data_IF_430099855581
#
_entry.id   IF_430099855581
#
_cell.length_a   1.000
_cell.length_b   1.000
_cell.length_c   1.000
_cell.angle_alpha   90.00
_cell.angle_beta   90.00
_cell.angle_gamma   90.00
#
_symmetry.space_group_name_H-M   'P 1'
#
loop_
_entity.id
_entity.type
_entity.pdbx_description
1 polymer ?
#
# COMPACT_ATOMS: atom_id res chain seq x y z
N UNK A 1 20.83 -12.91 19.56
CA UNK A 1 20.18 -11.60 20.33
C UNK A 1 19.98 -11.35 18.63
N UNK A 2 18.73 -11.00 18.59
CA UNK A 2 18.25 -11.44 17.61
C UNK A 2 17.88 -9.90 17.15
N UNK A 3 18.65 -9.56 15.87
CA UNK A 3 18.17 -8.20 15.03
C UNK A 3 16.89 -7.44 15.31
N UNK A 4 16.92 -6.89 16.00
CA UNK A 4 14.88 -6.20 15.85
C UNK A 4 14.88 -5.92 14.42
N UNK A 5 13.91 -6.85 13.83
CA UNK A 5 13.35 -6.25 12.36
C UNK A 5 12.57 -4.51 12.52
N UNK A 6 13.57 -3.89 11.98
CA UNK A 6 13.02 -2.45 11.62
C UNK A 6 12.43 -2.37 10.84
N UNK A 7 11.07 -2.21 11.18
CA UNK A 7 10.13 -2.22 10.08
C UNK A 7 9.87 -0.14 10.05
N UNK A 8 9.49 -0.02 8.61
CA UNK A 8 9.21 1.57 8.57
C UNK A 8 7.89 1.53 9.65
N UNK A 9 8.17 3.07 9.65
CA UNK A 9 6.61 3.61 10.49
C UNK A 9 5.65 4.09 9.51
N UNK A 10 5.10 3.79 9.11
CA UNK A 10 3.35 3.87 8.32
C UNK A 10 2.50 4.86 9.13
N UNK A 11 3.13 5.18 10.29
CA UNK A 11 1.80 6.11 11.02
C UNK A 11 1.44 7.40 10.10
N UNK A 12 0.22 8.16 9.47
CA UNK A 12 -0.46 8.93 9.05
C UNK A 12 0.11 8.95 7.70
N UNK A 13 0.44 7.71 7.19
CA UNK A 13 1.20 7.73 5.39
C UNK A 13 -0.29 7.10 4.80
N UNK A 14 -0.34 7.28 3.05
CA UNK A 14 -0.85 6.54 2.45
C UNK A 14 0.28 5.75 1.89
N UNK A 15 0.24 4.26 2.21
CA UNK A 15 1.03 2.92 1.44
C UNK A 15 0.67 2.20 0.62
N UNK A 16 1.62 2.51 -0.98
CA UNK A 16 0.97 1.89 -1.72
C UNK A 16 1.83 0.69 -2.17
N UNK A 17 1.22 -0.65 -2.21
CA UNK A 17 2.08 -1.63 -2.06
C UNK A 17 1.96 -3.15 -3.17
N UNK A 18 3.48 -3.08 -3.76
CA UNK A 18 3.23 -4.14 -4.46
C UNK A 18 3.80 -5.40 -4.09
N UNK A 19 2.84 -6.47 -4.73
CA UNK A 19 3.07 -7.70 -4.00
C UNK A 19 3.64 -8.81 -4.99
N UNK A 20 4.39 -9.56 -4.67
CA UNK A 20 4.92 -10.37 -5.48
C UNK A 20 4.37 -11.72 -6.35
N UNK A 21 4.86 -11.57 -7.48
CA UNK A 21 4.09 -12.94 -8.54
C UNK A 21 2.50 -12.19 -8.77
N UNK A 22 2.35 -10.59 -8.42
CA UNK A 22 1.43 -9.93 -8.93
C UNK A 22 1.82 -9.14 -10.55
N UNK A 23 1.14 -8.65 -11.11
CA UNK A 23 0.87 -7.72 -12.43
C UNK A 23 1.67 -6.04 -11.50
N UNK A 24 2.15 -5.35 -11.87
CA UNK A 24 3.24 -4.22 -11.50
C UNK A 24 1.45 -2.65 -11.23
N UNK A 25 0.67 -3.10 -12.45
CA UNK A 25 -0.44 -2.41 -12.38
C UNK A 25 -1.46 -3.02 -10.90
N UNK A 26 -1.60 -4.44 -10.56
CA UNK A 26 -2.13 -4.50 -9.15
C UNK A 26 -1.92 -4.37 -7.72
N UNK A 27 -1.25 -3.04 -7.41
CA UNK A 27 -0.51 -2.28 -6.39
C UNK A 27 -1.98 -2.13 -5.39
N UNK A 28 -1.68 -2.80 -4.20
CA UNK A 28 -2.81 -1.72 -2.64
C UNK A 28 -2.28 -1.04 -1.96
N UNK A 29 -3.40 -0.15 -2.12
CA UNK A 29 -2.96 1.18 -1.83
C UNK A 29 -3.94 1.26 -0.36
N UNK A 30 -3.12 1.33 0.72
CA UNK A 30 -3.16 1.14 2.28
C UNK A 30 -3.29 2.79 3.56
N UNK A 31 -4.48 2.88 3.77
CA UNK A 31 -4.86 4.15 4.80
C UNK A 31 -4.50 3.21 6.56
N UNK A 32 -4.26 3.90 7.33
CA UNK A 32 -4.26 3.88 8.67
C UNK A 32 -3.12 1.94 8.71
N UNK A 33 -1.96 1.97 7.79
CA UNK A 33 -1.02 1.11 7.72
C UNK A 33 -0.48 0.74 8.66
N UNK A 34 -0.28 -0.15 9.79
CA UNK A 34 0.56 -0.41 10.88
C UNK A 34 0.97 -2.14 10.76
N UNK A 35 2.32 -2.59 11.29
CA UNK A 35 2.54 -3.98 11.43
C UNK A 35 1.99 -4.75 12.79
N UNK A 36 1.27 -5.83 12.35
CA UNK A 36 1.04 -7.16 13.29
C UNK A 36 1.63 -8.19 13.02
N UNK A 37 1.69 -8.86 14.03
CA UNK A 37 2.00 -10.37 14.11
C UNK A 37 0.66 -11.17 14.12
N UNK A 38 0.48 -11.72 13.48
CA UNK A 38 -0.50 -12.77 13.09
C UNK A 38 0.30 -14.01 12.63
N UNK A 39 -0.65 -15.21 13.76
CA UNK A 39 0.09 -16.52 13.30
C UNK A 39 1.69 -16.66 13.45
N UNK A 40 2.40 -15.93 14.29
CA UNK A 40 3.71 -15.65 14.23
C UNK A 40 4.23 -14.97 13.09
N UNK A 41 3.48 -14.63 12.26
CA UNK A 41 4.51 -14.04 11.04
C UNK A 41 3.65 -12.55 11.20
N UNK A 42 4.96 -11.73 10.26
CA UNK A 42 4.50 -10.30 10.65
C UNK A 42 3.41 -10.16 9.22
N UNK A 43 2.69 -9.08 9.00
CA UNK A 43 1.64 -8.66 8.44
C UNK A 43 2.06 -6.73 8.51
N UNK A 44 1.33 -6.50 7.19
CA UNK A 44 1.00 -4.93 7.27
C UNK A 44 -0.60 -5.08 7.29
N UNK A 45 -0.93 -4.66 7.95
CA UNK A 45 -2.47 -4.54 8.08
C UNK A 45 -3.02 -2.80 8.17
N UNK A 46 -3.95 -2.53 7.14
CA UNK A 46 -4.69 -1.15 6.58
C UNK A 46 -5.87 -1.25 6.63
N UNK A 47 -6.38 -0.37 6.05
CA UNK A 47 -7.54 -0.16 5.34
C UNK A 47 -7.38 -0.01 3.96
N UNK A 48 -8.33 -0.33 2.87
CA UNK A 48 -7.94 -0.28 1.61
C UNK A 48 -8.68 1.24 1.35
N UNK A 49 -7.82 2.14 1.01
CA UNK A 49 -7.76 3.40 0.40
C UNK A 49 -9.37 3.89 -0.20
N UNK A 50 -9.90 4.84 -0.33
CA UNK A 50 -11.19 5.52 -1.19
C UNK A 50 -9.88 5.47 -2.82
N UNK A 51 -10.77 5.84 -3.26
CA UNK A 51 -10.34 5.91 -5.21
C UNK A 51 -8.91 5.27 -5.53
N UNK A 52 -8.94 4.17 -4.85
CA UNK A 52 -7.74 2.88 -5.12
C UNK A 52 -8.22 2.32 -5.65
N UNK A 53 -9.53 1.48 -5.97
CA UNK A 53 -9.68 0.66 -6.77
C UNK A 53 -10.62 0.87 -7.93
N UNK A 54 -11.56 0.01 -8.54
CA UNK A 54 -11.90 -0.13 -9.93
C UNK A 54 -13.75 0.20 -9.02
N UNK A 55 -14.51 0.91 -9.46
CA UNK A 55 -15.89 1.28 -8.50
C UNK A 55 -15.30 1.38 -7.06
N UNK A 56 -14.49 1.50 -6.45
CA UNK A 56 -14.17 1.27 -4.82
C UNK A 56 -14.67 0.54 -3.98
N UNK A 57 -15.05 -0.60 -4.69
CA UNK A 57 -15.37 -2.22 -4.12
C UNK A 57 -15.11 -3.24 -2.63
N UNK A 58 -13.72 -2.15 -2.82
CA UNK A 58 -13.32 -2.71 -1.31
C UNK A 58 -12.86 -1.65 -0.50
N UNK A 59 -13.31 -0.38 -0.66
CA UNK A 59 -12.21 0.74 0.01
C UNK A 59 -13.31 0.33 1.63
N UNK A 60 -12.15 0.98 2.14
CA UNK A 60 -12.73 1.04 3.89
C UNK A 60 -12.54 -0.77 4.53
N UNK A 61 -12.43 -1.30 3.78
CA UNK A 61 -12.25 -3.02 3.86
C UNK A 61 -11.02 -2.89 4.66
N UNK A 62 -10.65 -3.33 5.81
CA UNK A 62 -9.52 -4.37 6.84
C UNK A 62 -8.69 -5.65 5.91
N UNK A 63 -7.92 -5.16 5.37
CA UNK A 63 -6.92 -6.19 5.06
C UNK A 63 -5.70 -6.35 6.06
N UNK A 64 -4.99 -7.83 5.39
CA UNK A 64 -3.78 -8.26 5.96
C UNK A 64 -2.96 -8.55 4.48
N UNK A 65 -1.31 -8.00 4.28
CA UNK A 65 -0.79 -8.08 3.62
C UNK A 65 0.59 -8.77 4.50
N UNK A 66 0.97 -10.23 3.73
CA UNK A 66 1.99 -10.50 4.52
C UNK A 66 3.17 -10.26 4.57
N UNK A 67 3.97 -9.78 5.14
CA UNK A 67 5.40 -8.52 5.13
C UNK A 67 6.27 -9.64 3.93
N UNK A 68 6.27 -11.02 4.18
CA UNK A 68 7.16 -11.82 3.01
C UNK A 68 6.96 -11.63 1.39
N UNK A 69 6.16 -11.54 1.37
CA UNK A 69 5.40 -11.25 -0.02
C UNK A 69 5.60 -9.65 -0.77
N UNK A 70 5.73 -9.00 0.37
CA UNK A 70 5.68 -7.25 -0.26
C UNK A 70 7.24 -7.04 -1.08
N UNK A 71 7.07 -6.71 -2.40
CA UNK A 71 8.33 -6.54 -3.33
C UNK A 71 8.53 -5.24 -3.65
N UNK A 72 7.54 -4.14 -3.29
CA UNK A 72 7.96 -2.99 -3.32
C UNK A 72 6.80 -1.99 -2.39
N UNK A 73 6.76 -0.85 -2.05
CA UNK A 73 5.98 -0.09 -1.37
C UNK A 73 6.55 1.26 -1.53
N UNK A 74 5.65 2.21 -1.48
CA UNK A 74 5.82 3.69 -1.98
C UNK A 74 5.13 4.11 -0.61
N UNK A 75 5.36 5.44 0.70
CA UNK A 75 4.89 6.22 0.94
C UNK A 75 4.57 7.40 0.78
N UNK A 76 2.99 8.28 0.58
CA UNK A 76 2.53 9.09 0.83
C UNK A 76 2.18 9.85 1.68
N UNK A 77 2.15 11.73 1.91
CA UNK A 77 2.21 12.36 2.96
C UNK A 77 0.90 12.12 3.09
N UNK A 78 -0.45 12.18 2.34
CA UNK A 78 -1.63 11.78 2.24
C UNK A 78 -2.27 11.26 0.89
N UNK A 79 -3.48 11.02 0.78
CA UNK A 79 -4.78 11.19 -0.56
C UNK A 79 -4.26 11.78 -1.39
N UNK A 80 -3.95 13.14 -1.32
CA UNK A 80 -4.07 14.29 -2.21
C UNK A 80 -2.75 14.34 -2.78
N UNK A 81 -1.63 14.09 -1.63
CA UNK A 81 -0.20 13.49 -2.68
C UNK A 81 0.19 12.39 -3.14
N UNK A 82 -0.53 11.34 -2.99
CA UNK A 82 -0.87 10.38 -3.72
C UNK A 82 -1.71 10.74 -5.33
N UNK A 83 -3.15 11.27 -5.36
CA UNK A 83 -3.38 11.51 -6.59
C UNK A 83 -2.57 12.56 -7.39
N UNK A 84 -2.28 13.40 -6.89
CA UNK A 84 -1.96 14.42 -7.70
C UNK A 84 -0.43 13.96 -8.24
N UNK A 85 0.23 12.45 -7.97
CA UNK A 85 1.31 12.40 -8.50
C UNK A 85 0.84 11.23 -9.99
N UNK A 86 -0.85 10.17 -9.59
CA UNK A 86 -1.06 9.58 -10.12
C UNK A 86 -1.74 9.96 -11.56
N UNK A 87 -2.36 11.55 -11.16
CA UNK A 87 -2.82 12.07 -12.32
C UNK A 87 -1.78 12.27 -13.37
N UNK A 88 -0.34 12.81 -13.02
CA UNK A 88 0.38 13.14 -13.54
C UNK A 88 1.32 12.22 -14.46
N UNK A 89 0.96 11.22 -14.17
CA UNK A 89 1.82 9.41 -14.70
C UNK A 89 -0.06 9.13 -15.88
N UNK A 90 -0.71 9.28 -15.73
CA UNK A 90 -2.07 9.11 -16.21
C UNK A 90 -1.85 10.11 -17.99
N UNK A 91 -1.84 11.32 -17.30
CA UNK A 91 -1.46 12.50 -18.42
C UNK A 91 -0.24 11.91 -19.43
N UNK A 92 0.54 11.73 -18.84
CA UNK A 92 1.67 11.36 -19.63
C UNK A 92 1.83 10.03 -20.50
N UNK A 93 1.39 9.24 -20.40
CA UNK A 93 0.56 8.04 -21.17
C UNK A 93 -0.28 7.94 -22.20
N UNK A 94 -1.52 9.32 -22.09
CA UNK A 94 -2.25 10.31 -23.60
C UNK A 94 -1.64 10.60 -24.72
N UNK A 95 -0.15 11.36 -24.13
CA UNK A 95 0.65 11.73 -25.27
C UNK A 95 1.46 10.64 -26.06
N UNK A 96 1.67 9.61 -25.67
CA UNK A 96 2.39 8.32 -26.46
C UNK A 96 1.22 7.40 -27.34
#
# INVERSE_FOLDING_TARGET
MGSMMQFPDFSNKIVLVYLMGRPPDDGVLLEHAVFEIQGGRPFIIGDFAEGASANDWVAGVRTALAWDTVQQYFMFDSMEDYMARASQAFNAEQFH
#
